data_IF_773475717791
#
_entry.id   IF_773475717791
#
_cell.length_a   1.000
_cell.length_b   1.000
_cell.length_c   1.000
_cell.angle_alpha   90.00
_cell.angle_beta   90.00
_cell.angle_gamma   90.00
#
_symmetry.space_group_name_H-M   'P 1'
#
loop_
_entity.id
_entity.type
_entity.pdbx_description
1 polymer ?
#
# COMPACT_ATOMS: atom_id res chain seq x y z
N UNK A 1 -1.14 -4.84 -44.97
CA UNK A 1 -1.32 -3.87 -44.21
C UNK A 1 -1.00 -3.78 -42.54
N UNK A 2 -0.58 -2.92 -42.31
CA UNK A 2 0.15 -3.06 -40.74
C UNK A 2 -0.64 -3.34 -39.81
N UNK A 3 -0.01 -4.20 -39.42
CA UNK A 3 -0.98 -4.29 -37.94
C UNK A 3 -0.20 -3.86 -37.02
N UNK A 4 -0.51 -2.59 -36.48
CA UNK A 4 -0.28 -1.48 -35.74
C UNK A 4 -0.37 -2.51 -33.88
N UNK A 5 1.56 -2.81 -34.05
CA UNK A 5 1.72 -3.11 -32.48
C UNK A 5 0.99 -1.42 -31.78
N UNK A 6 0.14 -1.58 -30.70
CA UNK A 6 0.38 -0.70 -29.96
C UNK A 6 0.74 -0.68 -28.86
N UNK A 7 1.31 0.07 -28.61
CA UNK A 7 2.63 -0.19 -27.38
C UNK A 7 1.62 -0.11 -26.09
N UNK A 8 1.47 -1.30 -25.56
CA UNK A 8 0.87 -1.64 -24.54
C UNK A 8 2.20 -0.84 -23.12
N UNK A 9 1.31 0.58 -23.13
CA UNK A 9 2.24 1.24 -21.83
C UNK A 9 1.82 1.10 -20.82
N UNK A 10 2.74 0.15 -20.14
CA UNK A 10 2.86 -0.52 -18.55
C UNK A 10 3.17 1.28 -17.63
N UNK A 11 2.21 1.57 -17.27
CA UNK A 11 2.11 2.79 -16.48
C UNK A 11 2.78 2.20 -14.94
N UNK A 12 3.71 2.54 -14.49
CA UNK A 12 3.83 2.02 -12.94
C UNK A 12 3.11 3.44 -12.30
N UNK A 13 2.24 2.86 -11.22
CA UNK A 13 2.07 3.40 -10.34
C UNK A 13 3.00 3.38 -8.96
N UNK A 14 3.45 4.23 -8.07
CA UNK A 14 3.91 3.88 -7.43
C UNK A 14 3.42 3.64 -5.51
N UNK A 15 3.37 2.57 -5.41
CA UNK A 15 2.96 2.46 -4.02
C UNK A 15 3.48 2.53 -2.69
N UNK A 16 2.72 3.25 -1.91
CA UNK A 16 2.98 4.44 -0.50
C UNK A 16 2.27 3.42 0.67
N UNK A 17 2.78 3.56 1.60
CA UNK A 17 2.34 3.04 2.86
C UNK A 17 1.27 4.61 3.43
N UNK A 18 0.17 4.41 3.79
CA UNK A 18 -0.81 5.40 4.04
C UNK A 18 -1.35 5.40 5.53
N UNK A 19 -1.20 6.46 6.80
CA UNK A 19 -1.90 6.14 7.56
C UNK A 19 -2.32 7.62 8.35
N UNK A 20 -3.65 7.62 9.38
CA UNK A 20 -3.82 9.14 9.81
C UNK A 20 -2.98 9.84 10.52
N UNK A 21 -1.58 9.74 10.72
CA UNK A 21 -0.36 10.27 11.59
C UNK A 21 0.70 10.07 10.24
N UNK A 22 1.77 11.53 10.36
CA UNK A 22 2.66 11.60 10.03
C UNK A 22 3.92 10.59 9.74
N UNK A 23 3.98 9.90 10.89
CA UNK A 23 5.19 8.79 11.20
C UNK A 23 4.60 7.75 11.98
N UNK A 24 5.19 6.38 12.12
CA UNK A 24 4.81 5.56 12.70
C UNK A 24 4.80 5.69 14.03
N UNK A 25 5.90 6.47 14.61
CA UNK A 25 6.06 6.59 16.29
C UNK A 25 4.81 7.13 17.21
N UNK A 26 4.04 8.09 15.88
CA UNK A 26 2.97 8.32 16.81
C UNK A 26 1.48 7.51 16.66
N UNK A 27 1.90 6.35 16.34
CA UNK A 27 1.21 5.22 16.64
C UNK A 27 1.12 4.27 17.76
N UNK A 28 0.26 3.94 19.09
CA UNK A 28 0.48 2.54 19.73
C UNK A 28 0.38 1.37 19.40
N UNK A 29 1.36 1.19 18.36
CA UNK A 29 1.26 -0.51 17.42
C UNK A 29 1.63 -0.87 18.47
N UNK A 30 2.95 -0.93 19.64
CA UNK A 30 4.13 -0.94 19.97
C UNK A 30 5.21 -1.90 18.96
N UNK A 31 5.47 -3.40 19.13
CA UNK A 31 6.28 -4.02 18.28
C UNK A 31 5.62 -4.62 16.75
N UNK A 32 4.39 -4.62 16.52
CA UNK A 32 3.55 -5.39 15.14
C UNK A 32 3.01 -4.06 14.52
N UNK A 33 3.28 -3.25 13.73
CA UNK A 33 2.50 -2.85 13.01
C UNK A 33 1.29 -3.77 12.63
N UNK A 34 0.01 -3.18 12.29
CA UNK A 34 -1.01 -3.49 11.91
C UNK A 34 -1.26 -3.18 10.14
N UNK A 35 -1.80 -3.71 9.73
CA UNK A 35 -1.46 -3.73 7.88
C UNK A 35 -3.47 -3.94 7.85
N UNK A 36 -3.61 -2.94 6.65
CA UNK A 36 -4.72 -2.77 5.97
C UNK A 36 -4.21 -3.26 4.59
N UNK A 37 -4.24 -4.33 3.86
CA UNK A 37 -4.08 -4.61 2.70
C UNK A 37 -4.92 -5.03 1.31
N UNK A 38 -4.94 -5.07 0.47
CA UNK A 38 -6.09 -5.34 -0.70
C UNK A 38 -6.00 -6.83 -0.35
N UNK A 39 -7.00 -7.59 -1.13
CA UNK A 39 -7.03 -9.13 -0.57
C UNK A 39 -5.84 -10.19 -1.47
N UNK A 40 -5.74 -10.97 -0.21
CA UNK A 40 -4.64 -11.73 -0.37
C UNK A 40 -3.89 -12.55 -1.62
N UNK A 41 -4.78 -12.26 -2.87
CA UNK A 41 -4.53 -12.64 -4.23
C UNK A 41 -4.00 -11.04 -4.78
N UNK A 42 -3.83 -10.40 -4.06
CA UNK A 42 -3.90 -8.69 -5.08
C UNK A 42 -2.06 -9.04 -4.71
N UNK A 43 -1.38 -8.52 -5.97
CA UNK A 43 0.23 -8.23 -6.17
C UNK A 43 0.78 -7.44 -4.81
N UNK A 44 -0.48 -6.11 -5.01
CA UNK A 44 0.16 -5.31 -3.60
C UNK A 44 -0.12 -6.14 -2.88
N UNK A 45 -0.75 -7.04 -2.10
CA UNK A 45 -0.66 -7.25 -0.99
C UNK A 45 0.36 -8.02 -0.81
N UNK A 46 1.06 -9.24 -1.44
CA UNK A 46 2.15 -10.10 -1.21
C UNK A 46 3.63 -9.16 -1.47
N UNK A 47 3.62 -7.89 -2.27
CA UNK A 47 4.61 -6.75 -2.27
C UNK A 47 4.81 -6.31 -0.81
N UNK A 48 3.73 -6.19 -0.62
CA UNK A 48 3.38 -4.64 0.76
C UNK A 48 4.45 -6.43 2.26
N UNK A 49 3.64 -7.81 2.09
CA UNK A 49 4.30 -8.49 3.07
C UNK A 49 5.75 -8.85 2.85
N UNK A 50 5.98 -8.88 1.54
CA UNK A 50 7.26 -8.97 1.28
C UNK A 50 8.31 -8.08 2.00
N UNK A 51 8.10 -6.97 1.39
CA UNK A 51 8.77 -5.37 1.38
C UNK A 51 8.46 -5.35 3.20
N UNK A 52 8.00 -5.47 4.04
CA UNK A 52 7.51 -5.94 5.96
C UNK A 52 8.71 -7.01 6.34
N UNK A 53 8.95 -8.46 5.78
CA UNK A 53 9.60 -9.51 6.12
C UNK A 53 10.93 -9.30 5.65
N UNK A 54 11.51 -8.31 4.41
CA UNK A 54 12.44 -8.08 4.23
C UNK A 54 13.34 -7.13 5.01
N UNK A 55 12.59 -6.05 5.62
CA UNK A 55 12.95 -4.88 6.70
C UNK A 55 12.74 -5.93 7.76
N UNK A 56 12.52 -6.52 7.71
CA UNK A 56 12.27 -7.51 9.85
C UNK A 56 11.40 -6.70 10.55
N UNK A 57 10.39 -6.08 10.35
CA UNK A 57 9.40 -5.38 10.53
C UNK A 57 8.39 -6.48 11.13
N UNK A 58 8.05 -6.77 12.00
CA UNK A 58 6.64 -7.56 12.86
C UNK A 58 5.36 -6.75 12.22
N UNK A 59 4.71 -7.23 11.50
CA UNK A 59 3.32 -7.16 10.73
C UNK A 59 2.38 -8.08 11.05
N UNK A 60 0.91 -8.01 11.34
CA UNK A 60 0.07 -8.39 11.30
C UNK A 60 -0.91 -7.69 10.68
N UNK A 61 -1.68 -8.81 9.34
CA UNK A 61 -2.74 -8.38 8.56
C UNK A 61 -4.17 -8.06 9.66
N UNK A 62 -4.66 -6.97 9.94
CA UNK A 62 -5.48 -6.46 10.76
C UNK A 62 -6.79 -6.88 9.74
N UNK A 63 -6.71 -6.11 8.68
CA UNK A 63 -7.66 -5.91 7.53
C UNK A 63 -7.38 -6.37 6.48
N UNK A 64 -8.24 -6.94 5.38
CA UNK A 64 -8.45 -6.99 4.36
C UNK A 64 -9.48 -6.66 3.49
N UNK A 65 -9.13 -6.21 2.32
CA UNK A 65 -10.16 -5.55 2.21
C UNK A 65 -10.52 -5.00 -0.30
N UNK A 66 -11.04 -5.74 -0.55
CA UNK A 66 -10.89 -5.53 -2.00
C UNK A 66 -11.51 -3.53 -2.44
N UNK A 67 -11.97 -3.25 -1.40
CA UNK A 67 -12.82 -1.46 -1.71
C UNK A 67 -11.55 -0.93 -1.24
N UNK A 68 -11.08 0.08 -2.32
CA UNK A 68 -9.94 1.21 -1.63
C UNK A 68 -10.66 2.03 -0.59
N UNK A 69 -11.71 2.39 -0.47
CA UNK A 69 -12.43 3.43 0.27
C UNK A 69 -12.99 2.53 1.90
N UNK A 70 -12.66 1.12 2.04
CA UNK A 70 -12.41 0.66 3.12
C UNK A 70 -10.92 0.98 4.01
N UNK A 71 -10.34 0.80 2.83
CA UNK A 71 -8.75 0.58 3.33
C UNK A 71 -8.25 2.19 2.94
N UNK A 72 -9.20 3.09 2.76
CA UNK A 72 -8.40 4.68 3.24
C UNK A 72 -9.66 4.89 4.96
N UNK A 73 -10.71 4.04 4.65
CA UNK A 73 -11.39 4.17 6.57
C UNK A 73 -10.82 3.60 7.40
N UNK A 74 -9.96 2.40 7.38
CA UNK A 74 -9.17 1.99 8.03
C UNK A 74 -7.83 2.88 8.69
N UNK A 75 -7.43 3.42 7.32
CA UNK A 75 -6.18 4.29 7.72
C UNK A 75 -6.44 5.80 8.43
N UNK A 76 -7.40 5.89 7.98
CA UNK A 76 -7.94 7.21 8.65
C UNK A 76 -8.38 7.23 10.13
N UNK A 77 -8.87 6.22 10.51
CA UNK A 77 -9.06 5.95 12.07
C UNK A 77 -8.35 5.44 13.04
N UNK A 78 -6.89 5.52 12.22
CA UNK A 78 -5.64 5.24 12.74
C UNK A 78 -5.23 3.82 12.89
N UNK A 79 -6.05 2.72 13.28
CA UNK A 79 -6.50 1.57 13.87
C UNK A 79 -5.02 0.87 12.57
N UNK A 80 -4.73 0.80 11.58
CA UNK A 80 -3.81 -0.12 10.86
C UNK A 80 -3.35 0.75 9.69
N UNK A 81 -1.75 0.70 9.16
CA UNK A 81 -1.31 1.08 8.31
C UNK A 81 -1.67 0.65 6.51
N UNK A 82 -2.41 1.49 5.84
CA UNK A 82 -2.96 0.58 4.45
C UNK A 82 -1.56 0.94 3.48
N UNK A 83 -2.25 0.33 2.25
CA UNK A 83 -1.34 0.13 0.98
C UNK A 83 -1.99 0.59 -0.09
N UNK A 84 -1.67 2.17 -0.91
CA UNK A 84 -2.26 2.34 -2.09
C UNK A 84 -1.52 3.01 -2.81
N UNK A 85 -2.14 3.28 -4.35
CA UNK A 85 -1.05 3.97 -5.08
C UNK A 85 -0.93 5.91 -4.61
N UNK A 86 -0.04 6.35 -5.01
CA UNK A 86 0.32 7.39 -4.35
C UNK A 86 -0.57 8.66 -4.64
N UNK A 87 -0.97 8.51 -6.16
CA UNK A 87 -2.09 9.43 -6.59
C UNK A 87 -3.60 8.87 -5.86
N UNK A 88 -3.81 8.33 -5.27
CA UNK A 88 -5.01 7.75 -4.54
C UNK A 88 -5.09 8.18 -3.10
N UNK A 89 -3.75 8.78 -2.63
CA UNK A 89 -3.84 8.84 -1.50
C UNK A 89 -4.54 10.20 -0.58
N UNK A 90 -5.71 10.24 0.02
CA UNK A 90 -6.41 11.14 0.75
C UNK A 90 -5.71 12.36 1.43
N UNK A 91 -5.93 13.78 0.95
CA UNK A 91 -5.17 14.80 1.18
C UNK A 91 -5.26 14.62 2.75
N UNK A 92 -6.31 14.50 3.66
CA UNK A 92 -6.27 14.05 5.28
C UNK A 92 -5.30 12.95 5.22
N UNK A 93 -4.88 12.31 5.17
CA UNK A 93 -4.10 11.19 5.50
C UNK A 93 -2.27 11.07 4.79
N UNK A 94 -1.45 10.52 5.37
CA UNK A 94 -0.01 10.91 5.24
C UNK A 94 0.54 9.83 4.53
N UNK A 95 1.46 10.40 3.95
CA UNK A 95 2.29 8.69 3.21
C UNK A 95 3.37 8.94 3.88
N UNK A 96 3.83 7.45 4.06
CA UNK A 96 4.90 6.86 5.84
C UNK A 96 6.03 6.68 5.12
N UNK A 97 6.57 7.05 5.31
CA UNK A 97 8.30 6.40 5.59
C UNK A 97 9.19 6.01 5.93
N UNK A 98 10.33 5.94 6.46
CA UNK A 98 10.86 4.61 7.29
C UNK A 98 10.16 5.27 8.87
N UNK A 99 10.26 3.59 9.21
CA UNK A 99 11.03 2.63 8.90
C UNK A 99 10.28 1.40 8.05
N UNK A 100 9.33 1.98 7.46
CA UNK A 100 8.31 1.36 6.82
C UNK A 100 9.59 1.30 5.56
N UNK A 101 9.63 0.04 4.98
CA UNK A 101 10.01 0.02 4.11
C UNK A 101 9.60 0.50 2.31
N UNK A 102 11.04 0.94 1.33
CA UNK A 102 10.12 1.08 -0.10
C UNK A 102 8.97 -0.03 -0.53
N UNK A 103 7.79 0.15 -0.61
CA UNK A 103 7.13 -0.92 -1.82
C UNK A 103 7.39 -1.08 -3.52
N UNK A 104 7.45 -2.34 -3.68
CA UNK A 104 7.35 -2.64 -5.30
C UNK A 104 6.14 -1.63 -6.11
N UNK A 105 6.64 -0.73 -7.52
CA UNK A 105 5.47 -0.05 -8.30
C UNK A 105 4.96 -0.77 -8.67
N UNK A 106 3.57 -0.58 -8.73
CA UNK A 106 2.48 -1.61 -9.63
C UNK A 106 2.77 -1.60 -10.79
N UNK A 107 3.12 -2.76 -11.46
CA UNK A 107 3.29 -2.36 -13.51
C UNK A 107 1.63 -2.35 -13.89
N UNK A 108 0.42 -1.57 -14.39
CA UNK A 108 -0.67 -1.47 -14.80
C UNK A 108 -0.53 -1.37 -15.90
N UNK A 109 -1.33 -2.82 -16.75
CA UNK A 109 -0.92 -2.69 -18.15
C UNK A 109 -2.52 -1.78 -18.38
N UNK A 110 -2.17 -1.32 -19.84
CA UNK A 110 -3.19 0.11 -19.87
C UNK A 110 -3.45 -0.45 -21.06
N UNK A 111 -4.56 -1.04 -21.42
CA UNK A 111 -5.32 -1.64 -22.61
C UNK A 111 -6.00 -0.91 -23.19
#
# INVERSE_FOLDING_TARGET
>A
PDQGDAPDVVRREALVWVGSRPALEFYDFGDTVPLALAASNAIDHKGACEAMARAGLRYKIAYASNSLAGLIAVARSGLAISVMAEEAVPPDLHILGAPLPALPGLGILVV
#
